data_IF_612210628017
#
_entry.id   IF_612210628017
#
_cell.length_a   1.000
_cell.length_b   1.000
_cell.length_c   1.000
_cell.angle_alpha   90.00
_cell.angle_beta   90.00
_cell.angle_gamma   90.00
#
_symmetry.space_group_name_H-M   'P 1'
#
loop_
_entity.id
_entity.type
_entity.pdbx_description
1 polymer ?
#
# COMPACT_ATOMS: atom_id res chain seq x y z
N UNK A 1 32.24 -59.26 10.50
CA UNK A 1 32.90 -59.44 12.14
C UNK A 1 31.30 -58.11 11.90
N UNK A 2 30.17 -58.21 12.41
CA UNK A 2 29.14 -58.58 13.55
C UNK A 2 29.10 -56.85 14.42
N UNK A 3 27.88 -57.15 14.46
CA UNK A 3 26.68 -56.86 14.94
C UNK A 3 27.71 -55.65 16.16
N UNK A 4 26.61 -54.90 17.21
CA UNK A 4 24.63 -54.91 16.93
C UNK A 4 25.05 -53.51 17.97
N UNK A 5 23.47 -52.40 17.79
CA UNK A 5 22.35 -52.94 18.88
C UNK A 5 22.79 -52.49 19.93
N UNK A 6 22.89 -51.29 20.47
CA UNK A 6 22.01 -50.95 22.02
C UNK A 6 20.99 -49.99 22.29
N UNK A 7 19.98 -49.66 22.10
CA UNK A 7 19.36 -48.63 23.01
C UNK A 7 19.07 -49.03 24.26
N UNK A 8 18.27 -47.98 25.43
CA UNK A 8 17.78 -48.20 26.57
C UNK A 8 18.92 -46.84 27.31
N UNK A 9 18.48 -45.98 27.76
CA UNK A 9 16.65 -45.47 28.51
C UNK A 9 17.41 -45.60 29.96
N UNK A 10 17.24 -44.43 31.09
CA UNK A 10 17.15 -44.52 32.32
C UNK A 10 17.18 -42.93 32.38
N UNK A 11 15.97 -42.24 32.75
CA UNK A 11 15.32 -41.85 33.45
C UNK A 11 15.87 -40.57 34.42
N UNK A 12 15.88 -39.23 33.95
CA UNK A 12 14.83 -38.53 34.81
C UNK A 12 15.42 -38.17 36.37
N UNK A 13 15.64 -36.44 36.22
CA UNK A 13 15.23 -35.76 37.02
C UNK A 13 14.92 -34.58 36.64
N UNK A 14 13.69 -34.11 37.34
CA UNK A 14 12.96 -32.85 37.31
C UNK A 14 13.57 -31.93 37.49
N UNK A 15 13.59 -30.43 36.97
CA UNK A 15 13.67 -29.32 37.62
C UNK A 15 12.97 -28.15 36.44
N UNK A 16 11.32 -28.02 36.79
CA UNK A 16 10.84 -26.83 37.20
C UNK A 16 11.16 -26.04 36.06
N UNK A 17 10.67 -25.78 35.16
CA UNK A 17 10.36 -24.58 34.31
C UNK A 17 9.23 -24.74 33.35
N UNK A 18 8.16 -24.46 33.52
CA UNK A 18 7.10 -24.48 33.30
C UNK A 18 6.74 -23.05 32.55
N UNK A 19 7.56 -22.65 31.12
CA UNK A 19 7.39 -21.74 30.32
C UNK A 19 6.36 -22.11 29.97
N UNK A 20 5.07 -21.34 30.69
CA UNK A 20 3.74 -20.46 30.13
C UNK A 20 3.73 -20.01 28.57
N UNK A 21 3.68 -21.07 27.61
CA UNK A 21 3.60 -20.67 26.50
C UNK A 21 2.15 -19.06 26.75
N UNK A 22 2.62 -18.14 26.70
CA UNK A 22 1.35 -17.34 26.65
C UNK A 22 1.03 -17.25 25.04
N UNK A 23 0.23 -17.54 24.54
CA UNK A 23 -0.23 -17.33 23.13
C UNK A 23 0.04 -16.08 22.95
N UNK A 24 1.17 -15.62 22.19
CA UNK A 24 0.96 -14.24 21.28
C UNK A 24 0.08 -14.12 20.47
N UNK A 25 -0.82 -13.93 20.71
CA UNK A 25 -1.73 -13.60 19.02
C UNK A 25 -1.56 -12.23 19.18
N UNK A 26 -0.48 -11.98 18.77
CA UNK A 26 -0.29 -11.03 17.68
C UNK A 26 -1.10 -10.79 16.72
N UNK A 27 -2.44 -9.95 17.11
CA UNK A 27 -3.27 -9.82 15.79
C UNK A 27 -2.35 -9.07 14.62
N UNK A 28 -1.60 -9.78 13.78
CA UNK A 28 -1.25 -9.26 12.42
C UNK A 28 -2.46 -8.28 11.79
N UNK A 29 -2.54 -6.96 12.24
CA UNK A 29 -2.72 -5.89 11.70
C UNK A 29 -2.76 -6.30 10.26
N UNK A 30 -4.01 -6.40 9.56
CA UNK A 30 -4.47 -6.77 7.98
C UNK A 30 -3.78 -5.63 7.45
N UNK A 31 -2.69 -5.52 6.78
CA UNK A 31 -2.37 -4.46 5.97
C UNK A 31 -3.48 -3.65 5.20
N UNK A 32 -3.87 -2.60 4.78
CA UNK A 32 -5.05 -1.44 4.73
C UNK A 32 -5.09 -2.51 2.94
N UNK A 33 -6.23 -2.60 2.34
CA UNK A 33 -6.37 -2.85 0.92
C UNK A 33 -5.60 -1.75 0.10
N UNK A 34 -5.32 -2.24 -1.08
CA UNK A 34 -4.55 -1.63 -1.96
C UNK A 34 -5.37 -0.74 -2.45
N UNK A 35 -6.15 -0.49 -2.34
CA UNK A 35 -7.07 0.45 -2.76
C UNK A 35 -7.12 1.91 -1.68
N UNK A 36 -7.21 0.98 -0.29
CA UNK A 36 -7.27 2.08 0.80
C UNK A 36 -5.59 2.96 0.56
N UNK A 37 -4.87 2.12 0.06
CA UNK A 37 -4.04 2.46 0.37
C UNK A 37 -3.44 4.05 -0.57
N UNK A 38 -4.03 3.74 -1.85
CA UNK A 38 -4.31 4.73 -3.09
C UNK A 38 -4.61 5.84 -2.76
N UNK A 39 -5.97 5.56 -1.92
CA UNK A 39 -6.57 6.62 -1.69
C UNK A 39 -6.17 7.66 -0.59
N UNK A 40 -5.44 6.82 0.28
CA UNK A 40 -4.59 7.51 1.50
C UNK A 40 -3.35 8.63 0.38
N UNK A 41 -2.57 7.71 -0.45
CA UNK A 41 -1.57 8.26 -1.12
C UNK A 41 -1.82 9.32 -2.17
N UNK A 42 -2.99 9.40 -2.56
CA UNK A 42 -3.90 10.79 -3.62
C UNK A 42 -4.47 12.04 -2.20
N UNK A 43 -4.13 11.39 -1.36
CA UNK A 43 -5.11 12.40 -0.28
C UNK A 43 -3.76 12.97 0.59
N UNK A 44 -2.88 12.45 0.54
CA UNK A 44 -1.47 12.92 1.13
C UNK A 44 -0.21 13.78 0.10
N UNK A 45 -1.04 13.86 -1.01
CA UNK A 45 -0.24 14.52 -2.40
C UNK A 45 -0.93 15.10 -2.32
N UNK A 46 -2.32 15.02 -2.45
CA UNK A 46 -2.89 16.61 -2.40
C UNK A 46 -2.39 18.16 -1.49
N UNK A 47 -2.25 17.25 0.07
CA UNK A 47 -1.94 17.79 1.58
C UNK A 47 -0.91 18.34 0.98
N UNK A 48 0.24 17.53 0.63
CA UNK A 48 1.35 18.25 0.07
C UNK A 48 1.51 19.41 -0.71
N UNK A 49 0.90 19.30 -1.74
CA UNK A 49 0.43 20.11 -2.72
C UNK A 49 0.02 21.38 -2.56
N UNK A 50 -0.78 21.53 -1.24
CA UNK A 50 -1.55 22.89 -0.37
C UNK A 50 -0.69 23.40 -0.01
N UNK A 51 0.07 22.68 1.15
CA UNK A 51 1.48 23.37 2.17
C UNK A 51 2.70 23.64 0.78
N UNK A 52 3.00 22.99 -0.28
CA UNK A 52 3.94 23.45 -0.98
C UNK A 52 3.73 24.85 -1.58
N UNK A 53 2.12 24.89 -2.26
CA UNK A 53 1.62 26.22 -2.68
C UNK A 53 1.24 27.52 -1.41
N UNK A 54 1.32 27.18 -0.74
CA UNK A 54 0.99 27.85 0.69
C UNK A 54 2.80 28.51 0.87
N UNK A 55 3.50 27.69 0.78
CA UNK A 55 4.84 28.14 1.11
C UNK A 55 5.52 28.36 0.06
N UNK A 56 5.34 28.46 -1.29
CA UNK A 56 5.67 28.95 -2.76
C UNK A 56 5.33 30.57 -3.16
N UNK A 57 3.88 30.78 -2.21
CA UNK A 57 3.33 31.98 -1.91
C UNK A 57 3.51 33.14 -1.02
N UNK A 58 4.08 32.71 0.14
CA UNK A 58 4.40 33.12 1.35
C UNK A 58 5.83 34.32 1.19
N UNK A 59 5.56 35.59 1.17
CA UNK A 59 6.38 36.77 0.61
C UNK A 59 7.36 36.63 1.67
N UNK A 60 7.58 36.23 2.95
CA UNK A 60 8.29 36.29 3.83
C UNK A 60 10.04 35.28 3.50
N UNK A 61 9.29 34.52 2.60
CA UNK A 61 10.42 33.63 2.16
C UNK A 61 11.68 34.27 1.13
N UNK A 62 12.95 33.70 1.32
CA UNK A 62 13.83 33.90 0.61
C UNK A 62 13.47 33.49 -0.99
N UNK A 63 13.82 33.93 -2.03
CA UNK A 63 14.29 33.54 -3.53
C UNK A 63 14.31 32.38 -3.63
N UNK A 64 15.19 31.43 -2.86
CA UNK A 64 15.99 30.08 -3.17
C UNK A 64 14.86 29.26 -2.55
N UNK A 65 14.41 29.58 -1.60
CA UNK A 65 13.30 29.02 -0.50
C UNK A 65 12.34 28.88 -1.25
N UNK A 66 11.92 29.51 -1.58
CA UNK A 66 10.64 29.79 -2.91
C UNK A 66 10.78 29.11 -3.95
N UNK A 67 12.12 28.79 -5.22
CA UNK A 67 12.50 28.17 -5.90
C UNK A 67 12.20 26.48 -5.18
N UNK A 68 12.65 26.29 -4.13
CA UNK A 68 12.44 25.10 -3.71
C UNK A 68 11.35 24.45 -3.63
N UNK A 69 10.63 25.47 -2.94
CA UNK A 69 9.30 25.16 -2.80
C UNK A 69 8.49 25.03 -4.21
N UNK A 70 8.71 25.37 -5.16
CA UNK A 70 8.08 25.80 -6.40
C UNK A 70 8.75 24.16 -6.78
N UNK A 71 9.48 23.76 -6.91
CA UNK A 71 10.51 22.42 -7.22
C UNK A 71 9.34 20.88 -6.98
N UNK A 72 9.34 21.00 -5.32
CA UNK A 72 8.39 20.21 -4.93
C UNK A 72 7.37 20.33 -5.05
N UNK A 73 6.01 21.40 -4.80
CA UNK A 73 4.84 21.43 -5.54
C UNK A 73 5.22 20.85 -7.00
N UNK A 74 5.54 21.21 -7.97
CA UNK A 74 6.42 20.88 -8.98
C UNK A 74 6.05 18.83 -9.43
N UNK A 75 7.02 18.73 -8.82
CA UNK A 75 7.22 17.01 -8.17
C UNK A 75 6.31 16.34 -7.98
N UNK A 76 5.33 17.05 -6.73
CA UNK A 76 4.39 16.17 -6.08
C UNK A 76 3.12 16.13 -7.40
N UNK A 77 2.82 17.50 -7.94
CA UNK A 77 2.10 17.68 -9.07
C UNK A 77 2.22 16.28 -9.54
N UNK A 78 3.16 16.33 -10.55
CA UNK A 78 3.72 15.14 -11.19
C UNK A 78 3.22 13.75 -11.12
N UNK A 79 3.76 13.73 -9.81
CA UNK A 79 3.22 12.45 -9.27
C UNK A 79 2.11 12.32 -8.99
N UNK A 80 1.32 12.94 -8.29
CA UNK A 80 -0.17 12.81 -8.61
C UNK A 80 -0.86 12.78 -9.51
N UNK A 81 -0.37 13.54 -10.71
CA UNK A 81 -0.70 12.98 -11.74
C UNK A 81 -0.86 11.45 -12.24
N UNK A 82 0.28 10.83 -12.12
CA UNK A 82 0.79 9.79 -12.41
C UNK A 82 -0.26 8.57 -11.62
N UNK A 83 -0.53 8.96 -10.61
CA UNK A 83 -1.26 8.01 -9.49
C UNK A 83 -2.81 8.11 -9.98
N UNK A 84 -3.23 9.42 -10.68
CA UNK A 84 -4.78 9.69 -10.89
C UNK A 84 -4.83 8.93 -11.98
N UNK A 85 -3.99 8.98 -13.25
CA UNK A 85 -4.51 8.40 -14.81
C UNK A 85 -3.89 6.93 -13.94
N UNK A 86 -3.25 6.29 -12.93
CA UNK A 86 -3.69 5.11 -13.23
C UNK A 86 -4.95 4.23 -12.13
N UNK A 87 -5.31 5.34 -11.31
CA UNK A 87 -6.89 4.81 -11.41
C UNK A 87 -7.49 4.69 -11.72
N UNK A 88 -7.37 6.32 -12.63
CA UNK A 88 -8.65 6.26 -14.11
C UNK A 88 -8.17 4.76 -14.98
N UNK A 89 -7.26 4.30 -15.27
CA UNK A 89 -7.61 3.41 -16.37
C UNK A 89 -7.65 2.10 -15.47
N UNK A 90 -7.54 1.77 -14.62
CA UNK A 90 -8.30 0.78 -13.49
C UNK A 90 -9.86 0.99 -13.36
N UNK A 91 -10.30 1.92 -13.14
CA UNK A 91 -11.73 2.15 -13.39
C UNK A 91 -12.52 1.68 -14.65
N UNK A 92 -11.92 2.34 -15.62
CA UNK A 92 -11.83 2.27 -17.20
C UNK A 92 -11.73 0.49 -17.54
N UNK A 93 -10.66 -0.17 -16.69
CA UNK A 93 -10.38 -1.56 -16.77
C UNK A 93 -12.14 -2.72 -16.31
N UNK A 94 -12.25 -2.18 -15.06
CA UNK A 94 -13.62 -2.49 -14.19
C UNK A 94 -14.54 -2.18 -14.99
N UNK A 95 -15.13 -1.37 -15.65
CA UNK A 95 -16.61 -0.78 -16.50
C UNK A 95 -16.19 -1.61 -17.37
N UNK A 96 -15.00 -1.47 -17.92
CA UNK A 96 -14.99 -2.50 -19.57
C UNK A 96 -15.24 -3.94 -19.25
N UNK A 97 -15.19 -4.49 -18.62
CA UNK A 97 -15.10 -6.03 -17.86
C UNK A 97 -16.82 -6.28 -17.37
N UNK A 98 -17.07 -5.19 -16.73
CA UNK A 98 -18.95 -5.23 -16.56
C UNK A 98 -19.36 -5.25 -17.70
N UNK A 99 -19.05 -4.41 -18.34
CA UNK A 99 -19.43 -4.75 -19.99
C UNK A 99 -19.46 -5.90 -20.82
N UNK A 100 -18.57 -6.07 -20.83
CA UNK A 100 -18.25 -7.51 -21.65
C UNK A 100 -18.68 -8.48 -20.58
N UNK A 101 -19.25 -8.99 -19.50
CA UNK A 101 -19.76 -9.73 -18.81
C UNK A 101 -21.21 -9.66 -18.88
N UNK A 102 -22.02 -8.60 -19.68
CA UNK A 102 -23.28 -8.23 -19.91
C UNK A 102 -23.43 -9.06 -21.36
N UNK A 103 -22.51 -9.04 -22.11
CA UNK A 103 -22.70 -9.12 -23.58
C UNK A 103 -23.22 -7.83 -24.63
N UNK A 104 -22.68 -6.78 -23.82
CA UNK A 104 -22.70 -5.58 -24.73
C UNK A 104 -21.44 -5.13 -25.20
N UNK A 105 -20.96 -5.82 -26.05
CA UNK A 105 -20.17 -5.75 -26.96
C UNK A 105 -20.78 -4.25 -27.59
N UNK A 106 -19.25 -3.83 -27.95
CA UNK A 106 -19.28 -1.91 -29.20
C UNK A 106 -20.61 -2.21 -30.08
N UNK A 107 -20.77 -3.14 -30.84
CA UNK A 107 -21.90 -3.95 -31.71
C UNK A 107 -23.43 -3.57 -31.39
N UNK A 108 -23.61 -4.06 -30.05
CA UNK A 108 -25.07 -3.72 -29.35
C UNK A 108 -25.29 -2.80 -28.92
N UNK A 109 -24.60 -1.67 -28.77
CA UNK A 109 -25.21 -0.20 -28.43
C UNK A 109 -26.06 0.37 -29.64
N UNK A 110 -26.94 0.95 -29.42
CA UNK A 110 -28.13 1.68 -30.78
C UNK A 110 -27.03 2.43 -30.76
N UNK A 111 -26.58 2.71 -31.79
CA UNK A 111 -26.41 4.33 -32.35
C UNK A 111 -27.52 5.10 -32.24
N UNK A 112 -27.52 5.97 -31.05
CA UNK A 112 -28.36 7.45 -31.51
C UNK A 112 -27.74 8.09 -32.05
#
# INVERSE_FOLDING_TARGET
>A
MEQEGQQIKGQSTDTTGLVDQVPVRQKRKRLPSLERLRHELVYQLRESLRASQEKMNNPELSLAERHRWTQANTYTAQVLNTVLRDLQLRDWERRLKVIEERGLTYKALPLR
#
